data_IF_726771242934
#
_entry.id   IF_726771242934
#
_cell.length_a   1.000
_cell.length_b   1.000
_cell.length_c   1.000
_cell.angle_alpha   90.00
_cell.angle_beta   90.00
_cell.angle_gamma   90.00
#
_symmetry.space_group_name_H-M   'P 1'
#
loop_
_entity.id
_entity.type
_entity.pdbx_description
1 polymer ?
#
# COMPACT_ATOMS: atom_id res chain seq x y z
N UNK A 1 4.92 2.24 -14.34
CA UNK A 1 5.48 3.51 -14.82
C UNK A 1 4.31 4.31 -15.37
N UNK A 2 3.16 4.08 -15.59
CA UNK A 2 2.60 4.57 -16.98
C UNK A 2 1.64 6.01 -16.58
N UNK A 3 1.44 6.17 -15.55
CA UNK A 3 1.11 7.38 -14.76
C UNK A 3 2.22 8.40 -13.91
N UNK A 4 1.71 9.51 -13.94
CA UNK A 4 2.81 10.60 -13.23
C UNK A 4 3.21 10.30 -11.96
N UNK A 5 1.87 9.72 -10.87
CA UNK A 5 1.82 9.22 -9.70
C UNK A 5 2.96 8.19 -9.29
N UNK A 6 2.85 7.23 -10.82
CA UNK A 6 3.85 5.86 -10.87
C UNK A 6 5.32 6.45 -11.24
N UNK A 7 5.73 7.09 -11.74
CA UNK A 7 6.78 7.93 -12.54
C UNK A 7 7.46 8.35 -10.69
N UNK A 8 6.19 9.76 -10.56
CA UNK A 8 6.79 9.63 -8.61
C UNK A 8 6.96 8.63 -8.12
N UNK A 9 6.65 7.91 -7.95
CA UNK A 9 6.81 6.92 -6.49
C UNK A 9 8.21 6.44 -7.05
N UNK A 10 8.72 5.89 -8.25
CA UNK A 10 9.70 5.49 -8.61
C UNK A 10 10.85 6.67 -8.45
N UNK A 11 10.46 7.72 -8.86
CA UNK A 11 12.08 8.87 -8.22
C UNK A 11 12.13 9.34 -7.19
N UNK A 12 10.84 8.85 -5.88
CA UNK A 12 11.80 9.05 -4.63
C UNK A 12 12.50 8.10 -4.44
N UNK A 13 14.02 9.02 -3.49
CA UNK A 13 15.14 8.67 -3.42
C UNK A 13 14.84 8.49 -1.97
N UNK A 14 14.74 7.25 -1.14
CA UNK A 14 14.69 6.25 0.16
C UNK A 14 16.24 6.54 1.13
N UNK A 15 15.97 6.42 1.99
CA UNK A 15 17.07 6.51 3.00
C UNK A 15 17.89 5.11 2.75
N UNK A 16 17.03 3.81 3.18
CA UNK A 16 17.67 2.63 2.70
C UNK A 16 17.15 1.87 1.26
N UNK A 17 17.36 2.28 0.12
CA UNK A 17 17.34 1.97 -0.98
C UNK A 17 17.51 -0.07 -1.30
N UNK A 18 16.93 -0.36 -1.89
CA UNK A 18 17.07 -1.34 -2.32
C UNK A 18 18.11 -1.70 -2.83
N UNK A 19 19.05 -3.05 -3.26
CA UNK A 19 20.47 -2.96 -3.45
C UNK A 19 20.06 -3.39 -4.69
N UNK A 20 20.66 -3.20 -5.86
CA UNK A 20 20.59 -3.36 -7.34
C UNK A 20 20.82 -4.66 -7.54
N UNK A 21 22.26 -5.71 -6.91
CA UNK A 21 22.51 -7.03 -7.09
C UNK A 21 21.78 -8.29 -6.31
N UNK A 22 20.52 -7.25 -5.29
CA UNK A 22 19.49 -8.47 -4.68
C UNK A 22 20.37 -9.54 -3.91
N UNK A 23 21.92 -9.33 -3.69
CA UNK A 23 22.54 -9.82 -2.87
C UNK A 23 22.76 -11.82 -3.29
N UNK A 24 22.17 -11.84 -5.09
CA UNK A 24 21.57 -12.99 -5.23
C UNK A 24 22.91 -13.62 -5.90
N UNK A 25 23.35 -15.15 -5.71
CA UNK A 25 24.12 -15.69 -6.28
C UNK A 25 23.97 -17.12 -7.24
N UNK A 26 24.52 -17.40 -8.35
CA UNK A 26 24.62 -18.58 -8.73
C UNK A 26 24.38 -20.10 -8.01
N UNK A 27 23.18 -20.83 -8.43
CA UNK A 27 23.11 -21.71 -7.48
C UNK A 27 22.16 -21.90 -6.90
N UNK A 28 21.64 -20.60 -6.20
CA UNK A 28 20.25 -20.09 -5.61
C UNK A 28 18.76 -20.58 -5.90
N UNK A 29 18.40 -21.19 -5.10
CA UNK A 29 17.23 -21.94 -5.72
C UNK A 29 15.97 -20.45 -5.16
N UNK A 30 14.77 -20.70 -6.01
CA UNK A 30 13.76 -19.64 -5.49
C UNK A 30 13.92 -19.39 -4.47
N UNK A 31 13.43 -20.67 -3.59
CA UNK A 31 13.41 -20.21 -1.74
C UNK A 31 14.41 -19.53 -1.29
N UNK A 32 15.49 -20.17 -1.04
CA UNK A 32 16.87 -19.62 -0.70
C UNK A 32 16.86 -17.98 -1.33
N UNK A 33 16.71 -17.88 -2.18
CA UNK A 33 17.06 -16.36 -3.02
C UNK A 33 15.72 -15.61 -1.90
N UNK A 34 14.39 -16.00 -1.79
CA UNK A 34 13.74 -15.19 -1.33
C UNK A 34 13.86 -14.99 0.20
N UNK A 35 14.32 -16.09 0.87
CA UNK A 35 14.68 -16.16 2.42
C UNK A 35 15.59 -15.05 2.59
N UNK A 36 16.72 -15.04 1.43
CA UNK A 36 17.79 -14.02 1.69
C UNK A 36 17.48 -12.42 1.32
N UNK A 37 16.40 -12.37 0.74
CA UNK A 37 15.54 -10.87 0.48
C UNK A 37 14.36 -10.67 2.12
N UNK A 38 14.37 -11.91 2.38
CA UNK A 38 13.12 -11.78 3.70
C UNK A 38 14.39 -11.35 4.79
N UNK A 39 15.42 -11.73 5.02
CA UNK A 39 16.31 -11.54 5.86
C UNK A 39 17.31 -10.38 5.92
N UNK A 40 17.38 -9.93 4.87
CA UNK A 40 18.71 -8.66 4.57
C UNK A 40 17.89 -7.60 4.29
N UNK A 41 16.56 -7.45 3.61
CA UNK A 41 15.73 -6.15 2.67
C UNK A 41 14.27 -5.59 3.37
N UNK A 42 13.68 -7.32 3.57
CA UNK A 42 12.53 -6.27 3.95
C UNK A 42 12.47 -6.27 5.56
N UNK A 43 11.55 -5.39 5.79
CA UNK A 43 11.14 -4.88 7.04
C UNK A 43 9.76 -3.54 7.07
N UNK A 44 10.21 -2.96 7.70
CA UNK A 44 9.80 -1.24 8.32
C UNK A 44 10.68 -0.42 8.95
N UNK A 45 11.19 0.48 7.95
CA UNK A 45 11.88 1.40 7.95
C UNK A 45 11.59 2.72 8.79
N UNK A 46 10.94 2.70 10.20
CA UNK A 46 10.69 4.01 10.67
C UNK A 46 11.83 5.21 10.47
N UNK A 47 11.57 6.30 9.68
CA UNK A 47 12.39 7.70 10.15
C UNK A 47 11.76 8.15 11.42
N UNK A 48 10.50 8.42 10.88
CA UNK A 48 9.75 9.90 12.12
C UNK A 48 8.43 9.17 12.23
N UNK A 49 8.11 9.79 12.92
CA UNK A 49 6.60 9.69 13.54
C UNK A 49 5.72 10.94 13.88
N UNK A 50 4.43 11.11 13.10
CA UNK A 50 3.64 12.08 13.29
C UNK A 50 2.50 12.08 14.00
N UNK A 51 2.08 13.05 14.90
CA UNK A 51 0.99 13.02 15.60
C UNK A 51 -0.05 14.25 15.35
N UNK A 52 -1.38 13.62 15.78
CA UNK A 52 -2.68 14.22 15.61
C UNK A 52 -2.92 14.27 13.89
N UNK A 53 -2.69 13.61 13.07
CA UNK A 53 -3.19 13.26 11.61
C UNK A 53 -4.76 13.40 11.27
N UNK A 54 -4.84 14.74 10.86
CA UNK A 54 -6.56 14.63 10.71
C UNK A 54 -6.62 13.54 9.29
N UNK A 55 -5.74 13.41 8.14
CA UNK A 55 -6.56 13.08 6.80
C UNK A 55 -4.92 12.50 6.03
N UNK A 56 -5.26 12.02 5.42
CA UNK A 56 -4.62 10.74 4.19
C UNK A 56 -4.35 11.94 2.90
N UNK A 57 -3.48 11.65 2.01
CA UNK A 57 -3.63 11.38 0.69
C UNK A 57 -3.04 10.15 0.02
N UNK A 58 -3.96 9.32 -0.64
CA UNK A 58 -2.89 7.85 -1.45
C UNK A 58 -2.97 8.50 -2.90
N UNK A 59 -1.47 8.45 -3.30
CA UNK A 59 -1.30 9.02 -4.66
C UNK A 59 -1.53 7.87 -5.27
N UNK A 60 -1.40 6.72 -5.14
CA UNK A 60 -1.83 5.89 -5.98
C UNK A 60 -2.77 4.97 -5.56
N UNK A 61 -4.01 5.22 -6.21
CA UNK A 61 -4.96 3.50 -6.07
C UNK A 61 -4.58 2.57 -6.43
N UNK A 62 -4.99 1.61 -5.77
CA UNK A 62 -4.55 0.03 -6.82
C UNK A 62 -5.61 0.09 -7.45
N UNK A 63 -5.66 -0.50 -8.86
CA UNK A 63 -6.50 -1.27 -9.89
C UNK A 63 -7.03 -2.61 -9.15
N UNK A 64 -8.13 -2.94 -9.23
CA UNK A 64 -9.28 -4.43 -9.38
C UNK A 64 -8.00 -5.16 -10.02
N UNK A 65 -7.53 -6.67 -9.60
CA UNK A 65 -7.19 -7.75 -10.41
C UNK A 65 -7.68 -8.86 -10.20
N UNK A 66 -7.88 -9.24 -11.47
CA UNK A 66 -8.26 -10.62 -11.71
C UNK A 66 -7.89 -11.89 -11.77
N UNK A 67 -7.60 -13.15 -12.08
CA UNK A 67 -7.27 -14.27 -11.67
C UNK A 67 -6.01 -14.70 -12.71
N UNK A 68 -6.53 -13.98 -14.02
CA UNK A 68 -5.24 -13.89 -15.06
C UNK A 68 -3.93 -12.96 -14.76
N UNK A 69 -4.42 -11.44 -14.12
CA UNK A 69 -3.51 -10.64 -13.55
C UNK A 69 -2.54 -11.71 -12.53
N UNK A 70 -3.00 -12.29 -11.66
CA UNK A 70 -2.70 -13.17 -10.45
C UNK A 70 -2.04 -14.23 -10.87
N UNK A 71 -1.80 -15.04 -12.03
CA UNK A 71 -1.51 -15.57 -13.03
C UNK A 71 0.05 -15.32 -14.20
N UNK A 72 0.27 -14.01 -13.95
CA UNK A 72 1.10 -13.54 -14.85
C UNK A 72 2.11 -12.96 -14.32
N UNK A 73 3.13 -13.89 -14.51
CA UNK A 73 4.46 -12.90 -13.77
C UNK A 73 4.66 -11.98 -14.19
N UNK A 74 4.55 -10.95 -14.75
CA UNK A 74 4.84 -9.06 -14.90
C UNK A 74 3.52 -9.09 -14.69
N UNK A 75 2.49 -9.25 -14.52
CA UNK A 75 1.15 -8.00 -14.84
C UNK A 75 0.98 -6.96 -13.37
N UNK A 76 1.35 -7.91 -12.44
CA UNK A 76 1.52 -7.06 -10.98
C UNK A 76 2.56 -6.19 -11.13
N UNK A 77 2.71 -4.99 -10.71
CA UNK A 77 4.10 -4.19 -10.08
C UNK A 77 4.42 -5.01 -8.94
N UNK A 78 3.33 -4.86 -7.62
CA UNK A 78 3.27 -5.16 -6.41
C UNK A 78 2.68 -5.65 -5.78
N UNK A 79 2.34 -7.58 -6.39
CA UNK A 79 1.51 -8.49 -5.36
C UNK A 79 1.70 -8.45 -4.64
N UNK A 80 2.97 -8.11 -3.60
CA UNK A 80 3.25 -8.28 -2.07
C UNK A 80 2.30 -7.33 -1.02
N UNK A 81 2.11 -5.92 -2.00
CA UNK A 81 1.24 -5.37 -0.98
C UNK A 81 -0.27 -5.08 -1.74
N UNK A 82 -0.67 -5.63 -2.73
CA UNK A 82 -2.34 -5.58 -3.13
C UNK A 82 -3.08 -6.10 -2.27
N UNK A 83 -3.87 -5.96 -2.32
CA UNK A 83 -5.41 -6.29 -1.19
C UNK A 83 -6.75 -5.95 -2.16
N UNK A 84 -7.57 -6.93 -2.39
CA UNK A 84 -8.79 -7.06 -2.97
C UNK A 84 -9.63 -5.54 -2.38
N UNK A 85 -9.51 -5.35 -0.72
CA UNK A 85 -10.34 -4.61 -0.05
C UNK A 85 -9.83 -3.02 -0.40
N UNK A 86 -8.32 -3.21 -0.59
CA UNK A 86 -7.44 -1.48 -0.51
C UNK A 86 -7.90 -1.50 -2.05
N UNK A 87 -8.09 -2.11 -3.17
CA UNK A 87 -8.15 -1.57 -4.37
C UNK A 87 -9.57 -1.60 -4.66
N UNK A 88 -10.85 -2.26 -3.73
CA UNK A 88 -12.06 -2.05 -4.00
C UNK A 88 -12.60 -0.77 -3.45
N UNK A 89 -12.11 -0.72 -2.02
CA UNK A 89 -12.86 -0.17 -0.68
C UNK A 89 -11.68 0.94 -0.13
N UNK A 90 -10.63 1.19 -1.03
CA UNK A 90 -9.40 2.34 -0.24
C UNK A 90 -9.70 2.95 1.03
N UNK A 91 -11.12 3.75 0.54
CA UNK A 91 -11.55 4.84 1.70
C UNK A 91 -12.03 4.19 3.14
N UNK A 92 -12.72 2.89 2.88
CA UNK A 92 -12.89 2.50 3.80
C UNK A 92 -11.81 1.53 5.09
N UNK A 93 -10.50 1.35 4.31
CA UNK A 93 -9.52 1.27 4.72
C UNK A 93 -8.29 2.30 6.16
N UNK A 94 -9.06 3.72 6.12
CA UNK A 94 -8.65 4.74 6.36
C UNK A 94 -9.92 5.49 7.28
N UNK A 95 -10.86 5.67 6.86
CA UNK A 95 -12.25 6.30 7.45
C UNK A 95 -13.19 5.26 7.73
N UNK A 96 -13.18 4.74 9.08
CA UNK A 96 -13.94 3.80 9.20
C UNK A 96 -14.57 3.89 10.80
N UNK A 97 -14.96 4.47 11.18
CA UNK A 97 -14.64 5.07 13.00
C UNK A 97 -15.21 3.83 13.56
N UNK A 98 -15.64 3.14 15.01
CA UNK A 98 -14.53 3.80 15.98
C UNK A 98 -13.16 3.04 15.31
N UNK A 99 -12.94 2.34 14.46
CA UNK A 99 -11.69 1.15 14.51
C UNK A 99 -10.55 2.39 13.29
N UNK A 100 -11.12 2.90 12.41
CA UNK A 100 -10.28 3.80 11.96
C UNK A 100 -10.66 5.44 11.90
N UNK A 101 -9.18 6.11 12.46
CA UNK A 101 -10.55 7.47 12.64
C UNK A 101 -9.32 8.48 11.87
N UNK A 102 -9.44 8.14 10.57
CA UNK A 102 -9.03 9.41 10.25
C UNK A 102 -10.07 10.06 9.66
N UNK A 103 -10.30 11.41 9.72
CA UNK A 103 -11.42 12.38 9.52
C UNK A 103 -11.35 12.11 8.13
N UNK A 104 -10.60 11.64 7.14
CA UNK A 104 -10.65 11.81 5.85
C UNK A 104 -9.69 11.51 4.33
N UNK A 105 -9.80 11.01 3.76
CA UNK A 105 -8.83 10.32 2.82
C UNK A 105 -9.08 11.08 0.96
N UNK A 106 -8.00 11.43 0.85
CA UNK A 106 -7.73 12.01 -0.40
C UNK A 106 -7.00 11.35 -1.35
N UNK A 107 -7.65 11.27 -2.87
CA UNK A 107 -7.10 10.12 -4.07
C UNK A 107 -7.03 11.42 -5.16
N UNK A 108 -6.38 10.93 -5.90
CA UNK A 108 -6.06 11.37 -7.21
C UNK A 108 -6.96 11.21 -8.10
N UNK A 109 -8.08 11.66 -8.91
CA UNK A 109 -9.34 11.86 -9.44
C UNK A 109 -8.58 11.11 -11.31
N UNK A 110 -9.48 10.17 -11.32
CA UNK A 110 -9.33 9.41 -12.67
C UNK A 110 -9.44 10.74 -14.05
N UNK A 111 -8.18 10.75 -14.42
CA UNK A 111 -8.13 11.75 -16.08
C UNK A 111 -9.42 11.17 -16.86
N UNK A 112 -10.24 10.66 -17.01
CA UNK A 112 -11.58 10.82 -17.49
C UNK A 112 -12.76 11.63 -16.44
N UNK A 113 -12.74 11.56 -15.27
CA UNK A 113 -13.47 12.26 -14.34
C UNK A 113 -12.96 13.77 -14.45
N UNK A 114 -11.44 14.15 -14.32
CA UNK A 114 -10.99 15.49 -13.74
C UNK A 114 -11.41 16.16 -15.39
N UNK A 115 -11.37 15.66 -16.50
CA UNK A 115 -11.23 16.59 -17.41
C UNK A 115 -13.34 16.82 -17.49
N UNK A 116 -14.18 16.34 -17.06
CA UNK A 116 -15.45 17.25 -16.83
C UNK A 116 -15.59 18.16 -15.91
N UNK A 117 -14.76 18.17 -15.05
CA UNK A 117 -15.01 19.13 -14.10
C UNK A 117 -14.03 20.27 -13.45
N UNK A 118 -13.85 21.23 -14.54
CA UNK A 118 -12.51 22.15 -14.93
C UNK A 118 -11.78 22.63 -13.23
N UNK A 119 -10.68 22.26 -13.08
CA UNK A 119 -9.51 23.08 -12.02
C UNK A 119 -9.93 21.55 -10.86
N UNK A 120 -10.60 20.41 -10.38
CA UNK A 120 -10.56 19.43 -9.73
C UNK A 120 -9.78 18.69 -10.35
N UNK A 121 -8.71 17.76 -9.02
CA UNK A 121 -8.00 16.90 -9.31
C UNK A 121 -8.04 16.10 -8.44
N UNK A 122 -8.68 16.22 -7.23
CA UNK A 122 -8.56 15.15 -6.08
C UNK A 122 -9.79 14.86 -5.52
N UNK A 123 -10.14 13.65 -5.19
CA UNK A 123 -11.22 13.26 -4.57
C UNK A 123 -11.64 12.88 -3.18
N UNK A 124 -11.95 13.78 -2.11
CA UNK A 124 -11.67 13.50 -0.98
C UNK A 124 -13.21 12.71 0.13
N UNK A 125 -12.57 11.62 0.33
CA UNK A 125 -14.27 10.68 1.23
C UNK A 125 -13.63 11.10 2.50
N UNK A 126 -15.11 11.56 3.63
CA UNK A 126 -15.17 11.69 4.88
C UNK A 126 -17.13 11.13 5.37
N UNK A 127 -16.91 11.31 6.42
CA UNK A 127 -17.83 10.99 6.74
C UNK A 127 -18.80 10.33 7.12
N UNK A 128 -17.74 8.82 6.99
CA UNK A 128 -18.41 7.78 7.24
C UNK A 128 -18.83 7.24 8.11
N UNK A 129 -19.94 6.41 8.94
CA UNK A 129 -20.82 6.16 10.29
C UNK A 129 -21.50 4.74 9.40
N UNK A 130 -20.58 3.66 10.11
CA UNK A 130 -21.40 2.44 9.75
C UNK A 130 -22.52 2.61 10.03
N UNK A 131 -23.12 2.15 9.17
CA UNK A 131 -24.75 1.66 9.51
C UNK A 131 -26.02 2.82 9.46
N UNK A 132 -25.27 4.45 9.32
CA UNK A 132 -25.94 5.38 9.63
C UNK A 132 -26.01 6.92 8.08
N UNK A 133 -24.50 6.45 7.55
CA UNK A 133 -24.52 7.24 6.38
C UNK A 133 -23.54 6.98 5.36
N UNK A 134 -23.90 6.95 4.28
CA UNK A 134 -22.73 6.69 3.17
C UNK A 134 -21.78 7.65 2.96
N UNK A 135 -20.48 7.15 2.77
CA UNK A 135 -19.39 7.70 2.70
C UNK A 135 -19.75 9.34 2.00
N UNK A 136 -19.03 10.20 2.67
CA UNK A 136 -19.39 11.69 1.67
C UNK A 136 -17.70 11.64 0.50
N UNK A 137 -18.77 11.60 -0.60
CA UNK A 137 -17.36 12.02 -1.70
C UNK A 137 -17.32 12.92 -2.32
N UNK A 138 -16.36 14.22 -2.47
CA UNK A 138 -16.08 15.36 -2.78
C UNK A 138 -15.24 15.44 -3.99
N UNK A 139 -15.18 16.33 -4.99
CA UNK A 139 -14.25 16.45 -5.76
C UNK A 139 -13.91 17.59 -5.31
N UNK A 140 -12.31 17.90 -5.01
CA UNK A 140 -11.25 18.88 -4.36
C UNK A 140 -9.86 19.63 -5.62
N UNK A 141 -9.60 20.69 -4.84
CA UNK A 141 -9.39 21.43 -6.70
C UNK A 141 -7.40 21.55 -5.54
N UNK A 142 -7.76 21.46 -4.40
CA UNK A 142 -6.19 21.29 -3.35
C UNK A 142 -6.64 20.29 -2.64
N UNK A 143 -5.54 19.74 -2.29
CA UNK A 143 -5.58 18.83 -1.63
C UNK A 143 -5.24 19.37 0.16
N UNK A 144 -5.75 18.88 1.12
CA UNK A 144 -5.99 19.40 2.79
C UNK A 144 -4.57 18.57 3.33
N UNK A 145 -4.86 17.53 2.89
CA UNK A 145 -3.66 16.00 3.36
C UNK A 145 -2.26 17.12 3.27
N UNK A 146 -1.64 16.87 4.25
CA UNK A 146 -0.17 17.32 4.33
C UNK A 146 0.87 16.58 4.28
N UNK A 147 0.70 15.03 4.64
CA UNK A 147 0.99 13.88 4.56
C UNK A 147 0.07 12.78 3.53
N UNK A 148 1.02 11.92 2.88
CA UNK A 148 0.38 11.15 2.48
C UNK A 148 1.28 9.61 1.90
N UNK A 149 0.92 8.58 1.09
CA UNK A 149 1.65 7.27 0.82
C UNK A 149 1.50 7.23 -0.50
N UNK A 150 2.56 6.33 -0.78
CA UNK A 150 2.52 6.08 -2.17
C UNK A 150 2.96 4.33 -2.53
N UNK A 151 3.18 3.62 -3.19
CA UNK A 151 3.78 2.16 -3.36
C UNK A 151 4.08 2.27 -4.85
N UNK A 152 5.54 1.18 -4.76
CA UNK A 152 6.49 0.99 -5.90
C UNK A 152 6.30 -0.75 -5.82
N UNK A 153 6.54 -1.19 -6.84
CA UNK A 153 7.14 -2.36 -7.47
C UNK A 153 8.52 -2.27 -7.16
N UNK A 154 9.30 -3.18 -6.34
CA UNK A 154 10.51 -3.16 -6.43
C UNK A 154 11.08 -4.07 -7.96
N UNK A 155 12.14 -4.07 -8.99
CA UNK A 155 12.65 -4.01 -10.04
C UNK A 155 13.66 -4.26 -10.51
N UNK A 156 14.04 -6.00 -10.37
CA UNK A 156 15.40 -6.29 -10.92
C UNK A 156 15.26 -7.51 -11.48
N UNK A 157 16.63 -8.13 -12.19
CA UNK A 157 16.62 -8.91 -12.94
C UNK A 157 16.34 -9.96 -12.79
N UNK A 158 16.41 -10.55 -11.57
CA UNK A 158 16.86 -11.87 -10.70
C UNK A 158 14.78 -12.29 -10.19
N UNK A 159 14.23 -11.53 -9.94
CA UNK A 159 13.32 -11.04 -9.15
C UNK A 159 12.22 -11.82 -9.44
N UNK A 160 11.79 -12.12 -10.46
CA UNK A 160 10.84 -12.28 -11.57
C UNK A 160 11.52 -14.04 -12.34
N UNK A 161 12.38 -14.03 -12.62
CA UNK A 161 13.37 -15.41 -12.74
C UNK A 161 12.92 -16.51 -11.50
N UNK A 162 12.72 -15.96 -10.30
CA UNK A 162 12.93 -16.82 -9.35
C UNK A 162 11.24 -16.92 -8.62
N UNK A 163 10.49 -16.02 -9.64
CA UNK A 163 8.83 -15.90 -9.24
C UNK A 163 8.38 -15.37 -7.78
N UNK A 164 9.73 -14.09 -7.72
CA UNK A 164 9.28 -13.33 -6.45
C UNK A 164 9.70 -11.81 -6.94
N UNK A 165 8.65 -11.24 -6.42
CA UNK A 165 8.54 -9.86 -6.42
C UNK A 165 8.09 -8.90 -5.26
N UNK A 166 9.08 -7.79 -5.42
CA UNK A 166 8.88 -6.75 -4.47
C UNK A 166 8.11 -5.68 -4.23
N UNK A 167 7.77 -5.50 -3.19
CA UNK A 167 7.06 -3.91 -3.26
C UNK A 167 7.59 -3.10 -2.07
N UNK A 168 7.31 -1.74 -1.94
CA UNK A 168 7.76 -0.47 -1.02
C UNK A 168 6.46 0.09 -0.99
N UNK A 169 5.99 0.12 0.28
CA UNK A 169 5.10 0.99 0.23
C UNK A 169 5.69 2.85 1.57
N UNK A 170 5.57 3.69 0.65
CA UNK A 170 6.47 5.04 1.23
C UNK A 170 5.23 5.99 2.12
N UNK A 171 5.63 6.15 2.67
CA UNK A 171 5.39 7.51 3.71
C UNK A 171 5.75 8.43 3.88
N UNK A 172 5.22 9.54 3.36
CA UNK A 172 5.94 11.11 2.94
C UNK A 172 4.99 12.47 3.27
N UNK A 173 6.35 13.38 3.72
CA UNK A 173 5.37 14.80 3.74
C UNK A 173 5.19 15.40 2.38
N UNK A 174 4.32 15.74 1.89
CA UNK A 174 3.89 15.95 0.47
C UNK A 174 4.56 17.50 0.05
N UNK A 175 4.43 18.11 0.78
CA UNK A 175 5.38 19.77 0.89
C UNK A 175 6.69 19.15 0.79
N UNK A 176 7.31 18.97 1.69
CA UNK A 176 8.87 19.07 1.85
C UNK A 176 9.40 17.34 1.32
N UNK A 177 8.75 16.73 0.75
CA UNK A 177 9.12 15.89 -0.12
C UNK A 177 10.44 14.74 1.12
N UNK A 178 9.91 15.06 2.53
CA UNK A 178 10.86 13.82 3.70
C UNK A 178 9.77 12.30 3.13
N UNK A 179 10.69 11.86 3.17
CA UNK A 179 10.59 10.13 3.44
C UNK A 179 10.00 10.19 4.86
N UNK A 180 9.23 9.72 5.37
CA UNK A 180 8.82 9.63 7.10
C UNK A 180 8.91 7.58 7.41
N UNK A 181 9.07 7.12 6.00
CA UNK A 181 8.98 5.03 6.76
C UNK A 181 8.45 4.52 5.05
N UNK A 182 9.58 3.74 4.80
CA UNK A 182 9.18 2.91 4.05
C UNK A 182 9.29 1.35 5.10
N UNK A 183 7.59 0.86 4.38
CA UNK A 183 7.80 -0.99 4.35
C UNK A 183 8.09 -1.81 3.37
N UNK A 184 9.12 -2.37 3.63
CA UNK A 184 10.01 -2.71 1.98
C UNK A 184 9.05 -4.88 2.56
N UNK A 185 8.80 -5.46 1.39
CA UNK A 185 8.46 -6.80 1.53
C UNK A 185 8.81 -7.55 -0.30
N UNK A 186 8.26 -8.50 0.06
CA UNK A 186 8.34 -9.68 -1.11
C UNK A 186 7.66 -10.72 -1.03
N UNK A 187 7.28 -11.28 -2.36
CA UNK A 187 6.04 -12.22 -2.49
C UNK A 187 7.16 -13.09 -3.53
N UNK A 188 7.02 -14.76 -2.81
CA UNK A 188 7.44 -15.90 -3.52
C UNK A 188 6.54 -16.38 -4.25
N UNK A 189 5.59 -16.36 -5.69
CA UNK A 189 4.45 -17.05 -5.94
C UNK A 189 4.08 -18.88 -5.58
N UNK A 190 3.16 -18.66 -5.15
CA UNK A 190 2.52 -20.25 -5.16
C UNK A 190 2.36 -20.94 -6.26
N UNK A 191 2.32 -22.53 -6.53
CA UNK A 191 2.23 -22.90 -7.84
C UNK A 191 0.93 -23.44 -8.19
N UNK A 192 0.14 -23.78 -9.31
CA UNK A 192 -1.10 -24.50 -9.62
C UNK A 192 -0.28 -25.28 -10.49
N UNK A 193 -1.40 -26.34 -9.87
CA UNK A 193 -1.42 -27.93 -11.19
C UNK A 193 -2.29 -26.85 -12.45
N UNK A 194 -1.36 -27.21 -13.99
CA UNK A 194 -2.08 -27.06 -14.67
C UNK A 194 -2.06 -25.72 -15.38
N UNK A 195 -1.19 -24.88 -15.35
CA UNK A 195 -1.18 -23.70 -15.57
C UNK A 195 0.17 -23.27 -16.53
N UNK A 196 -0.04 -22.51 -17.38
CA UNK A 196 1.63 -22.67 -18.66
C UNK A 196 2.36 -21.86 -17.55
N UNK A 197 2.45 -20.98 -16.93
CA UNK A 197 3.22 -19.85 -16.10
C UNK A 197 3.72 -20.49 -14.86
N UNK A 198 3.07 -21.31 -14.28
CA UNK A 198 3.45 -22.00 -12.96
C UNK A 198 3.11 -21.04 -11.89
N UNK A 199 2.41 -19.70 -12.01
CA UNK A 199 2.97 -18.75 -11.10
C UNK A 199 1.00 -18.59 -10.44
N UNK A 200 1.01 -18.00 -9.55
CA UNK A 200 -0.11 -17.88 -8.84
C UNK A 200 0.50 -16.97 -7.51
N UNK A 201 0.36 -15.39 -7.91
CA UNK A 201 0.95 -14.55 -6.42
C UNK A 201 -0.45 -14.55 -5.43
N UNK A 202 -1.74 -15.13 -5.41
CA UNK A 202 -2.56 -14.93 -4.46
C UNK A 202 -2.67 -16.33 -3.47
N UNK A 203 -1.49 -17.18 -3.51
CA UNK A 203 -1.50 -17.92 -2.38
C UNK A 203 0.49 -17.92 -2.22
N UNK A 204 0.96 -16.88 -2.98
CA UNK A 204 2.28 -16.80 -2.48
C UNK A 204 2.75 -16.39 -1.02
N UNK A 205 4.18 -16.82 -0.58
CA UNK A 205 4.51 -16.65 0.27
C UNK A 205 4.76 -15.20 0.70
N UNK A 206 4.80 -14.89 1.39
CA UNK A 206 5.05 -13.16 1.99
C UNK A 206 6.28 -13.10 2.83
N UNK A 207 6.52 -12.04 3.01
CA UNK A 207 7.43 -11.55 3.80
C UNK A 207 7.57 -10.08 4.28
N UNK A 208 8.19 -9.40 4.89
CA UNK A 208 7.29 -9.38 6.70
C UNK A 208 5.70 -9.70 6.74
N UNK A 209 5.48 -10.96 7.60
CA UNK A 209 3.88 -11.01 7.67
C UNK A 209 3.51 -10.27 8.71
N UNK A 210 2.69 -9.73 8.57
CA UNK A 210 2.12 -8.50 10.02
C UNK A 210 1.35 -9.14 11.37
N UNK A 211 1.34 -10.43 11.01
CA UNK A 211 0.49 -11.39 12.54
C UNK A 211 1.14 -12.63 12.36
N UNK A 212 1.42 -12.61 13.95
CA UNK A 212 1.75 -14.22 14.32
C UNK A 212 0.75 -15.55 14.01
N UNK A 213 -0.59 -14.91 13.40
CA UNK A 213 -1.54 -15.61 13.25
C UNK A 213 -1.65 -16.50 11.86
N UNK A 214 -0.67 -17.93 11.31
CA UNK A 214 -0.23 -18.59 10.41
C UNK A 214 -1.36 -18.26 9.30
N UNK A 215 -2.55 -17.96 9.08
CA UNK A 215 -3.91 -18.09 9.04
C UNK A 215 -4.10 -17.39 7.64
N UNK A 216 -3.68 -16.03 7.59
CA UNK A 216 -3.77 -14.87 6.85
C UNK A 216 -2.33 -14.15 6.22
N UNK A 217 -1.75 -14.73 5.41
CA UNK A 217 0.01 -14.17 4.88
C UNK A 217 -0.30 -12.21 4.80
N UNK A 218 -1.57 -11.87 4.41
CA UNK A 218 -1.71 -10.63 4.49
C UNK A 218 -3.09 -10.30 4.25
N UNK A 219 -3.51 -9.73 5.55
CA UNK A 219 -4.73 -9.26 5.93
C UNK A 219 -5.30 -7.77 5.00
N UNK A 220 -6.46 -7.22 5.06
CA UNK A 220 -7.16 -6.24 4.45
C UNK A 220 -6.36 -4.53 4.70
N UNK A 221 -6.18 -4.52 6.53
CA UNK A 221 -5.48 -3.95 6.90
C UNK A 221 -3.93 -3.52 7.02
N UNK A 222 -3.27 -4.24 5.91
CA UNK A 222 -2.08 -4.55 5.85
C UNK A 222 -1.23 -3.18 5.64
N UNK A 223 -1.64 -1.99 4.89
CA UNK A 223 -1.63 -0.52 4.64
C UNK A 223 -2.40 0.01 5.99
N UNK A 224 -3.05 -0.02 5.99
CA UNK A 224 -2.99 0.99 7.34
C UNK A 224 -2.44 1.03 9.05
N UNK A 225 -2.26 -0.03 8.87
CA UNK A 225 -1.11 -0.89 10.01
C UNK A 225 0.23 0.14 10.15
N UNK A 226 0.78 -0.27 8.92
CA UNK A 226 1.97 0.63 9.05
C UNK A 226 2.19 1.88 8.79
N UNK A 227 1.16 2.42 7.84
CA UNK A 227 0.81 4.10 8.01
C UNK A 227 0.01 5.08 8.86
N UNK A 228 -0.37 4.00 9.81
CA UNK A 228 -1.08 4.57 11.38
C UNK A 228 0.08 4.40 12.41
N UNK A 229 1.95 4.08 12.26
CA UNK A 229 2.15 4.07 12.88
C UNK A 229 3.03 5.03 12.63
N UNK A 230 3.54 5.63 11.86
CA UNK A 230 4.30 6.66 11.22
C UNK A 230 3.13 8.04 11.56
N UNK A 231 1.81 8.17 10.90
CA UNK A 231 0.89 9.34 10.59
C UNK A 231 -0.21 8.55 11.89
N UNK A 232 0.09 9.20 13.03
CA UNK A 232 -0.78 8.69 14.04
C UNK A 232 -1.83 9.72 13.62
N UNK A 233 -3.59 9.13 13.88
CA UNK A 233 -4.53 9.68 13.60
C UNK A 233 -4.86 10.63 14.94
N UNK A 234 -5.38 11.62 14.78
CA UNK A 234 -5.62 12.49 15.89
C UNK A 234 -6.74 11.66 16.84
N UNK A 235 -7.00 11.82 18.04
CA UNK A 235 -7.67 11.05 18.75
C UNK A 235 -9.24 11.37 18.32
N UNK A 236 -9.81 9.99 18.41
CA UNK A 236 -11.39 10.06 18.37
C UNK A 236 -11.62 11.63 19.45
N UNK A 237 -12.04 12.47 19.02
CA UNK A 237 -12.83 13.36 19.82
C UNK A 237 -13.97 12.58 20.93
N UNK A 238 -14.22 12.59 21.77
CA UNK A 238 -14.59 11.91 23.01
C UNK A 238 -15.76 12.18 22.52
N UNK A 239 -16.06 11.37 22.16
CA UNK A 239 -17.94 10.89 22.09
C UNK A 239 -18.10 11.14 23.70
N UNK A 240 -19.02 12.14 24.31
CA UNK A 240 -19.06 12.53 25.26
C UNK A 240 -19.78 10.70 26.00
N UNK A 241 -18.97 11.05 27.48
CA UNK A 241 -19.71 10.23 28.24
C UNK A 241 -21.25 9.07 28.10
N UNK A 242 -20.34 7.63 27.81
CA UNK A 242 -21.08 6.81 28.19
C UNK A 242 -20.39 6.09 29.42
N UNK A 243 -21.48 6.40 30.25
CA UNK A 243 -20.73 5.57 32.21
C UNK A 243 -21.21 4.21 31.67
N UNK A 244 -20.99 3.25 31.90
CA UNK A 244 -21.15 1.95 32.07
C UNK A 244 -21.79 1.66 34.00
N UNK A 245 -22.70 1.50 33.97
CA UNK A 245 -23.06 1.11 35.66
C UNK A 245 -22.70 -0.42 35.09
#
# INVERSE_FOLDING_TARGET
MATEEGRFAHSIKIPNPAPEDSGYRPGMTPEQYFDHLCKTEAGEFIYKTVENVDGLYMMRPREQVFDDHMQHLYALEDPYGYTDWEARDSQTVFVDPPWRVYSYLEMPLSSSISSKIPGTRYRRYSGYVQDKSPMVEEPVTQLKSRYGYTWRGVSRPHDREFGVAGGELIVLDIQTKEVLGVRRGFIRSGGVRNNLTGIWWLSGQVCPILRSDKRSQKDGDFTYWFVSKILRPAAPLSYGGFNVN
#
